data_IF_943103345545
#
_entry.id   IF_943103345545
#
_cell.length_a   1.000
_cell.length_b   1.000
_cell.length_c   1.000
_cell.angle_alpha   90.00
_cell.angle_beta   90.00
_cell.angle_gamma   90.00
#
_symmetry.space_group_name_H-M   'P 1'
#
loop_
_entity.id
_entity.type
_entity.pdbx_description
1 polymer ?
#
# COMPACT_ATOMS: atom_id res chain seq x y z
N UNK A 1 -15.61 -14.37 -13.40
CA UNK A 1 -16.46 -14.09 -11.92
C UNK A 1 -16.46 -12.68 -12.31
N UNK A 2 -17.95 -11.92 -11.54
CA UNK A 2 -18.07 -10.93 -11.45
C UNK A 2 -17.50 -9.90 -10.11
N UNK A 3 -17.25 -8.63 -10.67
CA UNK A 3 -16.73 -7.77 -9.67
C UNK A 3 -17.23 -8.10 -8.12
N UNK A 4 -18.17 -8.42 -7.84
CA UNK A 4 -19.07 -8.76 -6.54
C UNK A 4 -18.63 -9.86 -6.06
N UNK A 5 -17.98 -10.97 -6.85
CA UNK A 5 -17.86 -12.10 -6.09
C UNK A 5 -16.67 -12.16 -6.09
N UNK A 6 -15.37 -11.53 -6.94
CA UNK A 6 -14.06 -11.38 -6.57
C UNK A 6 -13.83 -10.44 -5.04
N UNK A 7 -14.88 -9.68 -5.14
CA UNK A 7 -14.82 -8.67 -4.15
C UNK A 7 -15.40 -9.30 -2.43
N UNK A 8 -16.20 -10.26 -2.55
CA UNK A 8 -16.60 -10.92 -1.72
C UNK A 8 -15.23 -11.88 -1.21
N UNK A 9 -14.65 -12.61 -2.17
CA UNK A 9 -13.47 -13.78 -1.72
C UNK A 9 -12.36 -12.95 -1.36
N UNK A 10 -12.36 -11.76 -1.76
CA UNK A 10 -10.92 -10.85 -1.13
C UNK A 10 -11.29 -10.34 -0.03
N UNK A 11 -12.55 -10.11 -0.09
CA UNK A 11 -12.85 -9.83 1.30
C UNK A 11 -12.64 -10.71 3.02
N UNK A 12 -13.36 -11.94 2.11
CA UNK A 12 -12.81 -13.28 3.24
C UNK A 12 -11.18 -13.38 3.36
N UNK A 13 -10.67 -13.34 2.48
CA UNK A 13 -9.42 -13.56 2.51
C UNK A 13 -8.56 -13.13 3.61
N UNK A 14 -8.68 -11.58 3.31
CA UNK A 14 -8.41 -10.19 4.65
C UNK A 14 -9.02 -11.11 5.54
N UNK A 15 -10.29 -11.12 5.86
CA UNK A 15 -10.94 -11.26 7.34
C UNK A 15 -10.31 -12.92 8.15
N UNK A 16 -9.79 -13.64 7.32
CA UNK A 16 -9.00 -14.85 7.70
C UNK A 16 -7.77 -14.89 7.27
N UNK A 17 -6.99 -13.68 6.88
CA UNK A 17 -5.61 -13.90 6.74
C UNK A 17 -4.88 -14.89 5.97
N UNK A 18 -5.71 -15.09 4.90
CA UNK A 18 -5.57 -16.43 3.87
C UNK A 18 -4.86 -15.15 2.57
N UNK A 19 -3.83 -15.44 2.80
CA UNK A 19 -2.90 -14.21 2.11
C UNK A 19 -2.81 -15.03 0.68
N UNK A 20 -2.24 -16.29 0.99
CA UNK A 20 -2.34 -17.67 -0.06
C UNK A 20 -3.06 -17.56 -1.11
N UNK A 21 -4.78 -17.37 -0.70
CA UNK A 21 -5.76 -17.27 -1.32
C UNK A 21 -5.90 -15.90 -2.11
N UNK A 22 -5.42 -15.11 -1.25
CA UNK A 22 -5.74 -13.62 -1.81
C UNK A 22 -4.43 -13.46 -3.27
N UNK A 23 -3.26 -14.10 -2.96
CA UNK A 23 -2.56 -13.83 -4.05
C UNK A 23 -3.20 -15.05 -5.39
N UNK A 24 -3.59 -16.07 -4.51
CA UNK A 24 -4.37 -16.93 -6.15
C UNK A 24 -5.42 -15.85 -6.72
N UNK A 25 -5.90 -15.16 -6.29
CA UNK A 25 -7.25 -14.40 -6.56
C UNK A 25 -6.69 -13.05 -7.50
N UNK A 26 -5.56 -13.06 -7.52
CA UNK A 26 -4.64 -11.78 -7.78
C UNK A 26 -4.31 -12.69 -9.25
N UNK A 27 -3.73 -13.39 -9.24
CA UNK A 27 -2.93 -14.35 -10.18
C UNK A 27 -3.70 -14.52 -11.55
N UNK A 28 -5.17 -14.80 -11.10
CA UNK A 28 -6.24 -15.09 -12.11
C UNK A 28 -6.97 -13.59 -12.76
N UNK A 29 -7.47 -12.70 -11.64
CA UNK A 29 -7.95 -11.48 -11.79
C UNK A 29 -7.14 -10.48 -10.95
N UNK A 30 -6.11 -10.24 -11.63
CA UNK A 30 -5.24 -8.93 -10.80
C UNK A 30 -6.27 -7.74 -11.08
N UNK A 31 -6.60 -6.90 -11.95
CA UNK A 31 -7.26 -5.82 -11.81
C UNK A 31 -8.78 -6.07 -10.85
N UNK A 32 -9.35 -6.66 -10.61
CA UNK A 32 -10.23 -6.69 -9.94
C UNK A 32 -9.91 -7.37 -8.52
N UNK A 33 -8.64 -7.98 -8.11
CA UNK A 33 -8.34 -8.11 -6.80
C UNK A 33 -7.57 -6.80 -6.40
N UNK A 34 -6.84 -5.96 -7.31
CA UNK A 34 -6.62 -4.76 -7.00
C UNK A 34 -7.23 -3.62 -7.17
N UNK A 35 -8.60 -3.75 -7.45
CA UNK A 35 -9.86 -2.51 -7.43
C UNK A 35 -10.40 -3.20 -6.56
N UNK A 36 -10.68 -4.19 -5.51
CA UNK A 36 -11.43 -4.42 -4.63
C UNK A 36 -10.79 -4.12 -3.30
N UNK A 37 -9.67 -3.87 -3.12
CA UNK A 37 -8.32 -3.64 -2.10
C UNK A 37 -8.24 -2.23 -2.10
N UNK A 38 -8.39 -1.66 -3.20
CA UNK A 38 -8.33 -0.03 -2.80
C UNK A 38 -9.35 0.61 -2.32
N UNK A 39 -11.03 -0.46 -2.62
CA UNK A 39 -12.09 0.08 -2.49
C UNK A 39 -12.15 -0.76 -0.71
N UNK A 40 -11.77 -1.20 -0.39
CA UNK A 40 -11.20 -1.79 1.29
C UNK A 40 -10.44 -0.54 2.00
N UNK A 41 -9.44 0.34 1.05
CA UNK A 41 -8.83 1.39 2.06
C UNK A 41 -10.03 2.32 2.23
N UNK A 42 -11.01 2.61 2.11
CA UNK A 42 -12.07 3.36 2.70
C UNK A 42 -13.21 2.94 3.53
N UNK A 43 -12.85 1.45 4.10
CA UNK A 43 -13.87 0.81 5.20
C UNK A 43 -13.52 1.62 6.21
N UNK A 44 -14.50 1.83 6.85
CA UNK A 44 -14.87 2.04 8.52
C UNK A 44 -13.94 0.64 9.15
N UNK A 45 -14.55 -0.55 9.01
CA UNK A 45 -13.74 -1.71 9.55
C UNK A 45 -12.02 -1.45 9.51
N UNK A 46 -11.58 -1.03 10.91
CA UNK A 46 -10.68 -1.28 10.81
C UNK A 46 -9.38 -2.05 10.73
N UNK A 47 -10.08 -3.30 10.51
CA UNK A 47 -9.48 -4.72 10.27
C UNK A 47 -9.40 -4.88 9.12
N UNK A 48 -10.33 -5.02 8.43
CA UNK A 48 -10.28 -5.05 6.84
C UNK A 48 -9.66 -4.07 6.59
N UNK A 49 -9.26 -2.84 6.64
CA UNK A 49 -8.95 -1.87 5.89
C UNK A 49 -7.06 -2.08 6.41
N UNK A 50 -6.66 -2.21 7.39
CA UNK A 50 -5.37 -2.88 7.49
C UNK A 50 -5.10 -3.84 6.66
N UNK A 51 -6.12 -4.79 6.92
CA UNK A 51 -5.94 -6.15 5.80
C UNK A 51 -5.84 -5.50 3.95
N UNK A 52 -6.52 -4.87 4.11
CA UNK A 52 -6.11 -4.56 2.41
C UNK A 52 -4.87 -3.78 2.32
N UNK A 53 -4.08 -3.31 3.66
CA UNK A 53 -3.46 -2.03 2.86
C UNK A 53 -1.76 -3.79 3.02
N UNK A 54 -1.93 -4.43 3.71
CA UNK A 54 -1.36 -5.70 4.06
C UNK A 54 -1.06 -6.58 2.21
N UNK A 55 -2.73 -6.54 1.95
CA UNK A 55 -2.75 -7.37 0.67
C UNK A 55 -2.33 -6.73 -0.13
N UNK A 56 -2.06 -5.41 0.14
CA UNK A 56 -1.36 -4.28 -1.36
C UNK A 56 -0.16 -4.99 -1.72
N UNK A 57 0.33 -4.78 -0.24
CA UNK A 57 1.99 -5.11 0.01
C UNK A 57 2.53 -6.25 -0.85
N UNK A 58 1.99 -7.18 -0.42
CA UNK A 58 2.13 -8.67 -0.43
C UNK A 58 1.43 -8.93 -2.16
N UNK A 59 0.43 -8.59 -2.72
CA UNK A 59 -0.07 -8.65 -4.18
C UNK A 59 1.21 -7.91 -4.73
N UNK A 60 1.24 -6.84 -4.87
CA UNK A 60 2.37 -5.54 -5.19
C UNK A 60 3.45 -6.13 -5.33
N UNK A 61 4.02 -7.56 -4.20
CA UNK A 61 5.11 -7.82 -4.53
C UNK A 61 4.74 -9.16 -5.51
N UNK A 62 4.22 -9.69 -5.82
CA UNK A 62 3.61 -10.96 -6.46
C UNK A 62 3.85 -10.53 -7.67
N UNK A 63 3.18 -9.39 -8.09
CA UNK A 63 3.20 -8.67 -9.62
C UNK A 63 4.46 -7.76 -10.22
N UNK A 64 4.91 -7.54 -9.05
CA UNK A 64 6.94 -6.70 -9.72
C UNK A 64 7.83 -7.71 -9.70
N UNK A 65 7.72 -9.31 -9.09
CA UNK A 65 8.19 -10.00 -9.71
C UNK A 65 8.38 -10.25 -11.21
N UNK A 66 6.75 -10.08 -11.74
CA UNK A 66 6.69 -10.96 -12.93
C UNK A 66 6.54 -9.74 -13.80
N UNK A 67 6.05 -8.31 -13.44
CA UNK A 67 5.72 -7.53 -14.19
C UNK A 67 6.12 -5.88 -13.20
N UNK A 68 7.34 -5.09 -13.61
CA UNK A 68 7.80 -4.41 -12.44
C UNK A 68 6.78 -2.86 -13.27
N UNK A 69 6.67 -2.84 -14.43
CA UNK A 69 5.79 -1.85 -14.27
C UNK A 69 4.92 -2.09 -14.27
N UNK A 70 3.86 -2.62 -14.43
CA UNK A 70 2.30 -2.87 -13.37
C UNK A 70 2.38 -3.04 -12.17
N UNK A 71 3.62 -3.13 -11.69
CA UNK A 71 3.77 -2.74 -10.00
C UNK A 71 3.97 -1.24 -9.66
N UNK A 72 4.26 -0.61 -10.49
CA UNK A 72 4.14 0.61 -10.57
C UNK A 72 3.15 1.66 -10.90
N UNK A 73 2.18 1.10 -11.72
CA UNK A 73 0.72 1.96 -12.20
C UNK A 73 -0.03 1.57 -10.51
N UNK A 74 0.14 0.31 -9.37
CA UNK A 74 -0.12 0.31 -8.27
C UNK A 74 0.47 1.66 -7.81
N UNK A 75 1.82 1.45 -7.81
CA UNK A 75 2.25 2.68 -6.64
C UNK A 75 1.93 4.07 -7.01
N UNK A 76 1.48 4.45 -8.09
CA UNK A 76 1.28 6.10 -8.78
C UNK A 76 -0.21 6.18 -8.80
N UNK A 77 -1.02 5.02 -8.61
CA UNK A 77 -2.40 5.19 -8.59
C UNK A 77 -2.43 5.18 -6.57
N UNK A 78 -1.48 5.01 -6.16
CA UNK A 78 -1.41 5.22 -4.36
C UNK A 78 -1.13 6.78 -4.33
N UNK A 79 -0.31 7.64 -4.96
CA UNK A 79 0.41 8.49 -5.14
C UNK A 79 -0.50 9.78 -5.78
N UNK A 80 -1.68 9.06 -6.21
CA UNK A 80 -2.71 9.90 -6.97
C UNK A 80 -3.53 10.71 -5.69
N UNK A 81 -4.08 9.19 -4.69
CA UNK A 81 -4.95 9.60 -3.43
C UNK A 81 -4.26 10.36 -2.65
N UNK A 82 -3.49 10.58 -2.53
CA UNK A 82 -2.15 11.36 -1.51
C UNK A 82 -2.23 12.91 -2.27
N UNK A 83 -2.82 13.21 -3.56
CA UNK A 83 -2.54 14.60 -4.14
C UNK A 83 -3.86 14.99 -3.56
N UNK A 84 -4.00 16.67 -3.25
CA UNK A 84 -4.92 17.09 -2.88
C UNK A 84 -6.53 17.67 -3.64
N UNK A 85 -5.84 16.97 -4.84
CA UNK A 85 -7.04 16.93 -5.92
C UNK A 85 -7.80 16.15 -5.96
N UNK A 86 -6.98 15.19 -5.52
CA UNK A 86 -8.26 14.01 -4.96
C UNK A 86 -9.15 13.85 -3.95
N UNK A 87 -9.23 15.12 -3.47
CA UNK A 87 -10.15 15.39 -2.32
C UNK A 87 -9.69 14.59 -0.60
N UNK A 88 -8.86 14.45 -1.00
CA UNK A 88 -7.90 14.13 1.12
C UNK A 88 -8.29 12.90 1.38
N UNK A 89 -9.60 12.08 1.25
CA UNK A 89 -10.79 11.51 1.69
C UNK A 89 -9.45 9.86 2.18
N UNK A 90 -8.81 9.70 1.97
CA UNK A 90 -7.84 8.62 1.99
C UNK A 90 -6.67 8.29 3.04
N UNK A 91 -6.96 8.85 4.21
CA UNK A 91 -5.89 9.33 5.24
C UNK A 91 -4.68 7.78 5.23
N UNK A 92 -5.62 6.43 4.76
CA UNK A 92 -4.78 5.69 4.82
C UNK A 92 -3.50 4.72 4.17
N UNK A 93 -3.34 6.21 2.13
CA UNK A 93 -2.39 6.10 1.66
C UNK A 93 -1.52 5.81 1.79
N UNK A 94 -0.69 7.07 2.74
CA UNK A 94 0.51 6.66 3.41
C UNK A 94 1.27 5.36 3.95
N UNK A 95 -0.07 4.14 4.57
CA UNK A 95 0.41 3.07 5.07
C UNK A 95 0.90 1.91 4.18
N UNK A 96 -0.31 2.08 2.98
CA UNK A 96 -0.10 1.28 1.46
C UNK A 96 0.63 1.27 0.46
N UNK A 97 1.24 2.90 0.41
CA UNK A 97 2.66 3.50 0.18
C UNK A 97 3.83 2.20 0.52
N UNK A 98 3.79 2.43 2.39
CA UNK A 98 5.04 1.98 3.02
C UNK A 98 4.90 0.56 2.95
N UNK A 99 3.67 -0.24 2.98
CA UNK A 99 3.34 -1.52 3.09
C UNK A 99 4.55 -2.25 1.57
N UNK A 100 3.93 -1.28 0.19
CA UNK A 100 4.38 -1.56 -0.92
C UNK A 100 5.87 -1.31 -0.71
N UNK A 101 6.44 -0.21 -0.82
CA UNK A 101 7.87 -0.31 -0.34
C UNK A 101 8.69 -0.92 0.56
N UNK A 102 7.90 -1.38 1.60
CA UNK A 102 8.44 -2.04 2.50
C UNK A 102 8.74 -4.15 1.60
N UNK A 103 7.89 -4.49 1.07
CA UNK A 103 7.77 -5.68 -0.19
C UNK A 103 9.14 -5.34 -1.12
N UNK A 104 9.12 -3.98 -1.69
CA UNK A 104 9.47 -3.86 -2.60
C UNK A 104 10.28 -2.85 -2.83
N UNK A 105 11.79 -2.28 -1.59
CA UNK A 105 12.23 -1.35 -1.52
C UNK A 105 13.54 -0.78 -2.49
N UNK A 106 13.94 -1.79 -3.36
CA UNK A 106 14.52 -1.37 -4.17
C UNK A 106 13.96 -1.07 -5.54
N UNK A 107 12.68 -1.49 -5.63
CA UNK A 107 11.68 -0.80 -6.65
C UNK A 107 11.29 0.05 -6.57
N UNK A 108 11.29 1.41 -5.68
CA UNK A 108 10.08 1.75 -5.02
C UNK A 108 11.00 2.88 -3.74
N UNK A 109 12.12 2.84 -3.92
CA UNK A 109 12.92 3.50 -2.88
C UNK A 109 12.99 5.47 -2.97
N UNK A 110 12.79 5.39 -4.23
CA UNK A 110 12.86 6.68 -5.01
C UNK A 110 11.50 7.64 -4.31
N UNK A 111 10.37 6.81 -3.60
CA UNK A 111 8.71 7.28 -3.22
C UNK A 111 9.41 7.98 -2.33
N UNK A 112 10.34 7.35 -1.20
CA UNK A 112 10.55 7.49 0.39
C UNK A 112 9.91 9.03 0.36
N UNK A 113 11.17 9.41 -0.19
CA UNK A 113 11.39 11.13 -0.02
C UNK A 113 10.34 11.91 -0.21
N UNK A 114 9.56 11.42 -1.38
CA UNK A 114 7.96 12.15 -2.08
C UNK A 114 7.31 12.18 -0.72
N UNK A 115 7.05 10.65 0.09
CA UNK A 115 6.38 10.17 1.41
C UNK A 115 6.54 10.99 2.30
N UNK A 116 7.53 11.37 2.55
CA UNK A 116 8.10 12.08 3.41
C UNK A 116 7.41 13.76 3.37
N UNK A 117 7.51 14.31 2.08
CA UNK A 117 6.68 15.69 1.98
C UNK A 117 5.68 15.70 2.66
N UNK A 118 4.61 14.84 2.69
CA UNK A 118 3.29 14.60 3.53
C UNK A 118 3.56 14.55 5.00
N UNK A 119 4.52 15.36 5.62
CA UNK A 119 4.73 15.05 7.25
C UNK A 119 4.00 16.12 7.53
N UNK A 120 4.09 17.49 6.87
CA UNK A 120 3.33 18.76 7.79
C UNK A 120 1.58 18.27 7.41
N UNK A 121 1.09 17.87 6.97
CA UNK A 121 -0.09 17.36 6.67
C UNK A 121 -0.57 16.56 7.72
N UNK A 122 -1.72 17.42 9.09
CA UNK A 122 -1.44 16.79 9.90
C UNK A 122 -2.99 15.37 10.29
N UNK A 123 -3.44 15.45 8.63
CA UNK A 123 -4.20 13.77 8.55
C UNK A 123 -3.35 12.67 8.37
N UNK A 124 -2.25 13.19 6.90
CA UNK A 124 -1.25 12.09 6.61
C UNK A 124 -0.74 11.72 7.44
N UNK A 125 0.20 12.74 7.85
CA UNK A 125 1.33 12.59 8.68
C UNK A 125 1.31 11.40 9.83
N UNK A 126 0.40 10.49 10.91
CA UNK A 126 0.36 9.61 11.45
C UNK A 126 0.61 8.64 10.33
N UNK A 127 -0.20 8.41 9.68
CA UNK A 127 0.07 7.30 8.23
C UNK A 127 1.28 7.26 7.78
N UNK A 128 1.96 8.30 6.98
CA UNK A 128 3.53 8.81 6.85
C UNK A 128 4.14 7.88 8.00
N UNK A 129 4.35 8.48 9.09
CA UNK A 129 5.19 7.59 10.20
C UNK A 129 5.37 6.85 10.41
N UNK A 130 3.91 5.73 10.36
CA UNK A 130 4.12 4.51 10.39
C UNK A 130 4.53 3.86 8.74
N UNK A 131 4.55 4.45 8.03
CA UNK A 131 5.09 3.44 6.77
C UNK A 131 6.32 4.11 6.75
N UNK A 132 7.37 4.88 7.24
CA UNK A 132 8.34 5.25 7.02
C UNK A 132 9.28 4.04 8.33
N UNK A 133 8.14 4.21 9.54
CA UNK A 133 8.92 3.22 10.94
C UNK A 133 8.72 1.32 9.84
N UNK A 134 7.76 1.56 9.07
CA UNK A 134 7.87 0.20 8.21
C UNK A 134 9.03 -0.18 7.39
N UNK A 135 9.07 0.79 6.48
CA UNK A 135 10.25 0.85 5.83
C UNK A 135 12.02 0.45 6.94
N UNK A 136 11.70 1.22 7.80
CA UNK A 136 12.85 1.11 8.86
C UNK A 136 12.86 -0.13 9.23
N UNK A 137 12.30 -0.68 9.49
CA UNK A 137 12.32 -2.58 9.63
C UNK A 137 13.14 -3.35 9.21
N UNK A 138 13.40 -3.08 7.69
CA UNK A 138 13.94 -3.77 7.07
C UNK A 138 14.96 -2.83 5.95
N UNK A 139 14.83 -1.48 5.97
CA UNK A 139 15.71 -0.89 5.10
C UNK A 139 16.17 0.25 5.97
N UNK A 140 16.72 0.57 6.99
CA UNK A 140 16.93 1.73 7.90
C UNK A 140 17.77 3.28 7.00
N UNK A 141 19.00 2.12 5.72
CA UNK A 141 19.65 3.03 5.26
C UNK A 141 19.34 3.71 4.31
N UNK A 142 17.49 3.25 3.92
CA UNK A 142 16.84 4.22 2.93
C UNK A 142 16.47 5.56 3.51
N UNK A 143 16.10 4.77 5.06
CA UNK A 143 15.14 6.27 5.69
C UNK A 143 16.22 7.02 5.96
N UNK A 144 17.89 6.75 6.15
CA UNK A 144 18.89 7.52 6.34
C UNK A 144 19.71 8.56 5.22
N UNK A 145 19.33 8.02 4.17
CA UNK A 145 19.75 8.13 2.49
C UNK A 145 18.41 8.95 2.33
N UNK A 146 16.94 8.82 2.03
CA UNK A 146 16.35 9.25 1.49
C UNK A 146 15.28 10.69 2.21
N UNK A 147 16.02 10.67 3.32
CA UNK A 147 14.83 11.33 4.71
C UNK A 147 16.28 11.84 5.59
N UNK A 148 17.21 12.45 5.38
CA UNK A 148 18.56 12.79 6.15
C UNK A 148 17.51 13.77 7.50
N UNK A 149 18.14 12.99 8.49
CA UNK A 149 18.26 13.77 9.90
C UNK A 149 16.65 13.36 10.61
N UNK A 150 15.48 12.83 9.86
CA UNK A 150 14.45 11.90 10.74
C UNK A 150 14.60 11.02 11.17
N UNK A 151 14.34 11.59 12.65
CA UNK A 151 14.39 10.61 13.93
C UNK A 151 12.71 10.01 14.15
N UNK A 152 12.79 9.12 13.99
CA UNK A 152 11.43 7.88 14.05
C UNK A 152 11.54 7.23 15.69
N UNK A 153 11.51 7.87 16.34
CA UNK A 153 11.69 7.35 17.86
C UNK A 153 10.25 6.63 18.49
#
# INVERSE_FOLDING_TARGET
MSFSTVKNQVKKALQSEDFKLLLKLGEQQTGRVTGALFSFLYSLDEKLRLGAVHGLGLLTDNIARKDPERARIIMRRIFWELNDESGGSLWIAPEAAGEIIYYQPELFQDYISILATFLDDPVLKPGVIRALKRIKEIRPDLIETEVPGLKLD
#
